data_IF_253216368044
#
_entry.id   IF_253216368044
#
_cell.length_a   1.000
_cell.length_b   1.000
_cell.length_c   1.000
_cell.angle_alpha   90.00
_cell.angle_beta   90.00
_cell.angle_gamma   90.00
#
_symmetry.space_group_name_H-M   'P 1'
#
loop_
_entity.id
_entity.type
_entity.pdbx_description
1 polymer ?
#
# COMPACT_ATOMS: atom_id res chain seq x y z
N UNK A 1 16.93 13.83 -16.24
CA UNK A 1 17.36 12.81 -15.39
C UNK A 1 18.36 11.95 -15.39
N UNK A 2 19.38 11.58 -14.17
CA UNK A 2 20.80 11.20 -14.40
C UNK A 2 20.33 10.01 -14.78
N UNK A 3 19.02 8.95 -14.87
CA UNK A 3 18.89 7.66 -15.50
C UNK A 3 17.90 7.75 -16.70
N UNK A 4 17.77 6.64 -17.54
CA UNK A 4 16.97 6.77 -18.53
C UNK A 4 16.15 5.16 -18.03
N UNK A 5 16.60 4.14 -16.94
CA UNK A 5 15.74 3.26 -16.63
C UNK A 5 16.02 2.62 -15.00
N UNK A 6 15.19 2.73 -14.22
CA UNK A 6 15.36 2.49 -13.06
C UNK A 6 14.73 1.14 -12.65
N UNK A 7 15.08 0.33 -11.69
CA UNK A 7 14.44 -0.82 -11.41
C UNK A 7 13.69 -0.12 -10.03
N UNK A 8 12.79 -0.71 -9.51
CA UNK A 8 12.11 -0.37 -8.20
C UNK A 8 11.85 -1.84 -8.13
N UNK A 9 12.43 -2.61 -6.31
CA UNK A 9 12.54 -4.27 -5.91
C UNK A 9 11.79 -3.66 -4.48
N UNK A 10 10.84 -4.68 -4.52
CA UNK A 10 10.23 -4.80 -3.25
C UNK A 10 10.27 -6.38 -2.89
N UNK A 11 10.86 -6.34 -1.63
CA UNK A 11 10.82 -7.84 -1.33
C UNK A 11 10.77 -7.82 0.53
N UNK A 12 9.59 -8.70 1.00
CA UNK A 12 9.43 -8.88 2.05
C UNK A 12 9.03 -10.67 2.53
N UNK A 13 10.33 -10.71 3.54
CA UNK A 13 9.57 -12.20 4.08
C UNK A 13 8.87 -11.40 5.56
N UNK A 14 7.61 -11.47 5.45
CA UNK A 14 6.90 -11.05 6.58
C UNK A 14 7.02 -12.40 7.53
N UNK A 15 7.00 -13.00 7.12
CA UNK A 15 6.81 -14.06 7.59
C UNK A 15 7.58 -14.66 8.89
N UNK A 16 8.85 -13.68 8.71
CA UNK A 16 9.83 -13.98 9.83
C UNK A 16 10.19 -13.33 10.92
N UNK A 17 8.59 -11.96 11.00
CA UNK A 17 8.84 -11.07 11.96
C UNK A 17 7.56 -10.89 12.31
N UNK A 18 6.50 -12.35 12.20
CA UNK A 18 5.31 -11.96 12.92
C UNK A 18 5.57 -13.11 13.93
N UNK A 19 4.35 -12.30 15.05
CA UNK A 19 4.33 -12.85 16.34
C UNK A 19 2.86 -13.83 16.11
N UNK A 20 3.48 -15.35 15.90
CA UNK A 20 2.47 -16.50 15.53
C UNK A 20 1.58 -16.75 16.39
N UNK A 21 1.80 -16.02 17.27
CA UNK A 21 0.80 -16.28 18.66
C UNK A 21 -0.19 -15.59 18.70
N UNK A 22 0.07 -14.09 18.17
CA UNK A 22 -1.03 -13.30 17.68
C UNK A 22 -1.79 -13.16 17.01
N UNK A 23 -2.61 -13.62 16.92
CA UNK A 23 -4.14 -13.90 15.52
C UNK A 23 -4.30 -12.54 14.93
N UNK A 24 -4.76 -11.61 15.45
CA UNK A 24 -5.05 -10.24 14.53
C UNK A 24 -3.92 -9.84 13.71
N UNK A 25 -2.16 -10.21 13.82
CA UNK A 25 -1.36 -9.82 12.95
C UNK A 25 -0.79 -11.46 12.17
N UNK A 26 -1.07 -12.71 12.55
CA UNK A 26 -0.19 -13.58 12.09
C UNK A 26 -0.96 -14.13 10.89
N UNK A 27 -2.82 -13.68 10.96
CA UNK A 27 -3.06 -14.39 9.97
C UNK A 27 -3.34 -13.64 8.42
N UNK A 28 -2.98 -12.51 8.62
CA UNK A 28 -3.15 -11.38 7.14
C UNK A 28 -1.58 -10.93 6.29
N UNK A 29 -0.75 -11.25 6.74
CA UNK A 29 0.50 -11.46 6.12
C UNK A 29 1.01 -12.52 5.06
N UNK A 30 1.69 -12.17 4.25
CA UNK A 30 2.61 -12.84 2.86
C UNK A 30 3.84 -12.95 2.99
N UNK A 31 4.59 -13.98 2.15
CA UNK A 31 5.65 -13.43 1.74
C UNK A 31 5.62 -13.33 0.46
N UNK A 32 6.53 -11.97 -0.35
CA UNK A 32 6.63 -11.81 -1.75
C UNK A 32 7.43 -10.82 -1.93
N UNK A 33 7.80 -11.09 -3.03
CA UNK A 33 8.56 -10.08 -3.95
C UNK A 33 7.91 -9.52 -5.55
N UNK A 34 8.12 -8.21 -5.40
CA UNK A 34 8.06 -7.62 -7.08
C UNK A 34 8.71 -6.71 -7.65
N UNK A 35 8.86 -6.39 -8.79
CA UNK A 35 9.71 -5.40 -9.24
C UNK A 35 9.16 -4.65 -10.32
N UNK A 36 9.31 -3.23 -10.52
CA UNK A 36 8.78 -2.49 -11.81
C UNK A 36 9.76 -1.84 -12.24
N UNK A 37 9.75 -1.84 -13.33
CA UNK A 37 10.91 -0.85 -14.27
C UNK A 37 9.91 0.38 -14.68
N UNK A 38 11.03 1.57 -14.49
CA UNK A 38 10.23 2.80 -15.15
C UNK A 38 11.22 3.22 -15.33
N UNK A 39 10.85 3.50 -16.90
CA UNK A 39 11.56 4.13 -17.92
C UNK A 39 10.97 5.77 -18.15
N UNK A 40 11.33 6.79 -19.12
CA UNK A 40 11.44 7.82 -19.74
C UNK A 40 10.07 7.54 -20.30
N UNK A 41 8.65 8.02 -20.49
CA UNK A 41 7.93 8.12 -21.13
C UNK A 41 8.17 9.14 -22.22
N UNK A 42 7.59 8.52 -23.17
CA UNK A 42 7.02 9.93 -24.49
C UNK A 42 6.33 11.08 -24.48
N UNK A 43 6.03 11.22 -23.59
CA UNK A 43 4.85 12.11 -23.02
C UNK A 43 3.86 12.32 -22.89
N UNK A 44 3.04 10.76 -23.63
CA UNK A 44 1.69 10.34 -23.43
C UNK A 44 1.02 9.40 -22.28
N UNK A 45 2.46 9.04 -21.76
CA UNK A 45 1.97 7.99 -20.53
C UNK A 45 2.87 9.06 -19.65
N UNK A 46 2.54 8.52 -18.03
CA UNK A 46 3.34 8.83 -17.04
C UNK A 46 2.28 9.28 -15.40
N UNK A 47 3.38 9.50 -14.68
CA UNK A 47 2.64 10.18 -13.12
C UNK A 47 2.12 11.44 -13.75
N UNK A 48 0.31 11.41 -13.33
CA UNK A 48 -0.57 12.63 -13.38
C UNK A 48 -0.92 13.48 -12.31
N UNK A 49 -0.51 12.10 -11.15
CA UNK A 49 -0.55 13.20 -9.98
C UNK A 49 -0.05 12.06 -8.72
N UNK A 50 0.47 12.58 -7.70
CA UNK A 50 0.79 11.90 -6.34
C UNK A 50 0.99 12.66 -5.37
N UNK A 51 0.49 11.94 -4.19
CA UNK A 51 0.03 12.38 -3.01
C UNK A 51 0.96 11.76 -1.86
N UNK A 52 1.45 12.04 -0.65
CA UNK A 52 2.74 11.55 0.34
C UNK A 52 1.92 12.39 1.26
N UNK A 53 1.14 11.80 2.61
CA UNK A 53 0.91 12.18 3.70
C UNK A 53 1.70 11.35 4.76
N UNK A 54 2.24 11.90 6.46
CA UNK A 54 2.36 11.22 7.14
C UNK A 54 1.63 11.66 8.60
N UNK A 55 1.25 10.63 9.14
CA UNK A 55 0.15 11.06 10.28
C UNK A 55 1.15 10.64 11.35
N UNK A 56 1.64 11.36 12.04
CA UNK A 56 2.65 10.81 13.11
C UNK A 56 1.99 10.56 14.69
N UNK A 57 1.08 10.47 14.62
CA UNK A 57 -0.07 9.80 15.55
C UNK A 57 -0.37 8.49 15.62
N UNK A 58 -0.14 7.95 14.17
CA UNK A 58 -0.48 6.68 14.14
C UNK A 58 0.97 6.09 14.69
N UNK A 59 1.88 6.32 14.82
CA UNK A 59 3.55 6.20 14.64
C UNK A 59 3.68 4.61 15.39
N UNK A 60 2.72 4.34 16.71
CA UNK A 60 2.65 3.30 17.42
C UNK A 60 1.35 2.66 17.52
N UNK A 61 0.63 3.04 16.48
CA UNK A 61 -0.14 1.62 15.98
C UNK A 61 0.27 0.59 15.00
N UNK A 62 1.47 0.84 14.37
CA UNK A 62 1.94 -0.64 13.57
C UNK A 62 3.04 -0.55 13.51
N UNK A 63 4.14 -1.10 14.36
CA UNK A 63 5.54 -1.14 14.51
C UNK A 63 6.42 -2.77 14.31
N UNK A 64 7.43 -2.62 14.17
CA UNK A 64 9.01 -3.15 14.77
C UNK A 64 9.60 -2.31 16.11
N UNK A 65 9.53 -2.56 17.25
CA UNK A 65 9.57 -1.79 18.41
C UNK A 65 11.66 -1.87 18.21
N UNK A 66 11.54 -2.56 18.33
CA UNK A 66 13.26 -3.21 17.89
C UNK A 66 14.05 -2.62 17.06
N UNK A 67 15.39 -2.06 17.11
CA UNK A 67 16.18 -1.41 16.01
C UNK A 67 16.79 0.15 16.31
N UNK A 68 17.29 0.44 15.48
CA UNK A 68 17.64 2.12 15.30
C UNK A 68 18.24 2.11 16.95
N UNK A 69 18.10 3.69 17.12
CA UNK A 69 18.41 4.03 18.33
C UNK A 69 17.83 3.96 19.24
N UNK A 70 16.49 4.16 19.27
CA UNK A 70 15.61 3.79 20.27
C UNK A 70 15.60 2.83 20.73
N UNK A 71 15.96 1.51 20.36
CA UNK A 71 15.94 0.34 21.29
C UNK A 71 16.68 -0.63 20.47
N UNK A 72 17.79 -0.42 20.98
CA UNK A 72 18.71 -1.54 20.70
C UNK A 72 19.22 -2.58 21.73
N UNK A 73 20.62 -3.01 20.87
CA UNK A 73 20.39 -4.62 22.18
C UNK A 73 21.30 -4.21 23.62
N UNK A 74 21.47 -2.56 23.17
CA UNK A 74 22.60 -2.34 24.85
C UNK A 74 21.34 -1.36 25.55
N UNK A 75 20.26 -1.46 25.11
CA UNK A 75 19.65 -0.82 25.63
C UNK A 75 18.29 -1.44 26.23
N UNK A 76 18.74 -2.98 26.25
CA UNK A 76 17.56 -3.73 26.93
C UNK A 76 16.66 -4.20 25.83
N UNK A 77 16.85 -4.74 24.84
CA UNK A 77 15.91 -5.42 23.96
C UNK A 77 14.92 -6.92 24.22
N UNK A 78 13.94 -7.02 24.05
CA UNK A 78 13.44 -8.66 23.99
C UNK A 78 13.40 -9.58 22.66
N UNK A 79 13.16 -10.55 22.48
CA UNK A 79 12.94 -11.14 20.96
C UNK A 79 11.77 -10.33 20.12
N UNK A 80 10.58 -10.47 21.20
CA UNK A 80 9.24 -9.78 21.50
C UNK A 80 9.11 -8.53 20.31
N UNK A 81 10.18 -7.54 20.91
CA UNK A 81 10.37 -6.17 19.97
C UNK A 81 10.71 -6.37 18.73
N UNK A 82 11.49 -7.66 18.27
CA UNK A 82 11.95 -7.72 17.08
C UNK A 82 10.60 -8.35 15.83
N UNK A 83 9.51 -8.62 16.97
CA UNK A 83 8.62 -9.10 16.07
C UNK A 83 7.35 -7.86 15.85
N UNK A 84 6.78 -8.11 14.65
CA UNK A 84 5.78 -7.09 14.68
C UNK A 84 4.71 -7.02 15.18
N UNK A 85 4.08 -5.56 15.66
CA UNK A 85 3.36 -5.28 16.70
C UNK A 85 2.16 -4.37 15.73
N UNK A 86 0.77 -4.51 16.05
CA UNK A 86 -0.36 -4.25 15.50
C UNK A 86 -1.57 -3.58 16.83
N UNK A 87 -2.05 -2.82 16.76
CA UNK A 87 -3.14 -2.58 16.96
C UNK A 87 -4.71 -1.86 15.95
N UNK A 88 -5.09 -3.15 15.62
CA UNK A 88 -5.46 -3.68 14.50
C UNK A 88 -6.95 -2.54 14.33
N UNK A 89 -7.44 -2.94 15.60
CA UNK A 89 -8.76 -1.66 15.66
C UNK A 89 -8.47 -0.53 15.29
N UNK A 90 -7.80 0.32 16.35
CA UNK A 90 -7.39 1.75 16.61
C UNK A 90 -6.84 2.13 15.12
N UNK A 91 -5.53 1.43 14.38
CA UNK A 91 -4.77 1.51 13.48
C UNK A 91 -5.96 1.65 12.21
N UNK A 92 -7.12 0.54 12.18
CA UNK A 92 -8.05 0.78 11.22
C UNK A 92 -9.10 1.54 11.45
N UNK A 93 -9.85 2.53 12.43
CA UNK A 93 -10.59 3.66 12.47
C UNK A 93 -9.73 4.59 12.17
N UNK A 94 -8.46 4.56 12.50
CA UNK A 94 -7.31 6.31 12.34
C UNK A 94 -7.44 5.92 10.77
N UNK A 95 -6.95 4.98 10.13
CA UNK A 95 -6.53 5.29 8.51
C UNK A 95 -8.20 5.47 8.21
N UNK A 96 -9.66 4.65 8.34
CA UNK A 96 -10.36 5.06 7.82
C UNK A 96 -10.94 6.61 8.09
N UNK A 97 -10.89 7.19 9.08
CA UNK A 97 -11.05 8.68 9.37
C UNK A 97 -9.83 9.58 8.05
N UNK A 98 -9.00 9.43 7.88
CA UNK A 98 -8.54 9.86 6.82
C UNK A 98 -8.48 9.98 5.23
N UNK A 99 -9.01 8.48 5.42
CA UNK A 99 -8.87 8.15 3.66
C UNK A 99 -10.16 8.78 2.56
N UNK A 100 -10.85 8.87 3.40
CA UNK A 100 -11.78 10.03 2.16
C UNK A 100 -11.81 11.43 1.46
N UNK A 101 -11.13 11.92 2.77
CA UNK A 101 -10.31 13.55 2.38
C UNK A 101 -9.32 13.21 1.53
N UNK A 102 -8.27 11.94 2.26
CA UNK A 102 -6.71 12.43 0.81
C UNK A 102 -7.11 11.94 -0.35
N UNK A 103 -8.33 10.60 -0.20
CA UNK A 103 -8.59 10.23 -1.69
C UNK A 103 -9.50 11.51 -2.92
N UNK A 104 -10.16 12.27 -2.04
CA UNK A 104 -10.86 13.68 -2.52
C UNK A 104 -9.45 14.17 -3.22
N UNK A 105 -8.42 15.19 -2.60
CA UNK A 105 -7.25 15.70 -2.78
C UNK A 105 -6.70 14.79 -3.91
N UNK A 106 -6.25 13.70 -3.62
CA UNK A 106 -5.66 13.03 -4.91
C UNK A 106 -6.00 13.19 -6.00
N UNK A 107 -7.60 12.94 -6.45
CA UNK A 107 -8.46 13.14 -7.41
C UNK A 107 -8.46 14.45 -8.44
N UNK A 108 -8.71 15.61 -6.86
CA UNK A 108 -8.26 17.23 -7.26
C UNK A 108 -6.97 17.34 -7.94
N UNK A 109 -6.11 16.64 -7.44
CA UNK A 109 -4.69 17.17 -8.20
C UNK A 109 -4.14 16.52 -9.18
N UNK A 110 -4.82 15.77 -9.26
CA UNK A 110 -5.03 14.50 -10.56
C UNK A 110 -6.08 15.44 -11.87
N UNK A 111 -6.35 16.47 -11.56
CA UNK A 111 -7.84 17.25 -12.58
C UNK A 111 -8.72 16.05 -12.73
N UNK A 112 -9.12 14.93 -11.72
CA UNK A 112 -10.27 14.32 -12.77
C UNK A 112 -10.77 13.98 -12.20
N UNK A 113 -11.80 13.10 -11.97
CA UNK A 113 -12.92 12.37 -10.99
C UNK A 113 -12.58 10.70 -10.55
N UNK A 114 -13.63 10.22 -10.02
CA UNK A 114 -13.62 8.74 -9.91
C UNK A 114 -13.73 7.66 -11.03
N UNK A 115 -15.01 8.10 -11.23
CA UNK A 115 -15.54 7.78 -13.22
C UNK A 115 -14.08 7.57 -14.28
N UNK A 116 -13.44 8.27 -14.07
CA UNK A 116 -12.58 8.01 -15.09
C UNK A 116 -11.43 7.66 -14.79
N UNK A 117 -11.17 6.82 -13.59
CA UNK A 117 -10.29 6.17 -12.69
C UNK A 117 -10.55 4.55 -13.32
N UNK A 118 -10.07 4.17 -14.29
CA UNK A 118 -10.07 2.53 -14.51
C UNK A 118 -9.86 1.72 -13.95
N UNK A 119 -9.02 1.33 -13.19
CA UNK A 119 -8.43 0.66 -12.31
C UNK A 119 -8.03 1.22 -11.22
N UNK A 120 -8.41 0.99 -10.07
CA UNK A 120 -7.96 1.26 -8.42
C UNK A 120 -6.90 -0.09 -8.14
N UNK A 121 -5.65 0.03 -7.84
CA UNK A 121 -4.35 -0.62 -6.86
C UNK A 121 -4.26 -0.40 -5.95
N UNK A 122 -5.31 -0.81 -4.79
CA UNK A 122 -5.03 -1.14 -3.49
C UNK A 122 -3.58 -1.31 -2.59
N UNK A 123 -2.64 -0.96 -1.56
CA UNK A 123 -2.06 -1.91 -1.17
C UNK A 123 -2.98 -3.17 -0.64
N UNK A 124 -2.64 -3.95 -0.37
CA UNK A 124 -3.05 -5.51 -0.14
C UNK A 124 -3.07 -5.32 1.54
N UNK A 125 -4.21 -4.85 2.21
CA UNK A 125 -3.95 -4.67 3.90
C UNK A 125 -4.51 -6.16 4.62
N UNK A 126 -5.55 -6.17 4.40
CA UNK A 126 -6.74 -6.85 4.93
C UNK A 126 -7.72 -7.28 3.51
N UNK A 127 -8.68 -8.26 3.81
CA UNK A 127 -10.05 -8.28 3.27
C UNK A 127 -11.27 -7.36 3.13
N UNK A 128 -10.84 -7.48 4.71
CA UNK A 128 -11.98 -6.36 5.41
C UNK A 128 -11.72 -5.57 5.16
N UNK A 129 -10.29 -4.07 5.35
CA UNK A 129 -9.87 -3.13 5.30
C UNK A 129 -10.25 -2.43 3.72
N UNK A 130 -9.56 -3.84 2.78
CA UNK A 130 -10.32 -3.50 0.89
C UNK A 130 -11.53 -3.41 0.45
N UNK A 131 -12.50 -3.98 0.97
CA UNK A 131 -13.83 -4.07 1.22
C UNK A 131 -14.13 -2.67 1.93
N UNK A 132 -13.67 -2.81 3.02
CA UNK A 132 -14.52 -1.13 3.75
C UNK A 132 -14.09 0.00 3.19
N UNK A 133 -12.51 -0.29 2.50
CA UNK A 133 -12.19 1.11 1.32
C UNK A 133 -13.27 1.29 0.30
N UNK A 134 -13.17 0.14 -0.96
CA UNK A 134 -13.86 -0.03 -1.62
C UNK A 134 -15.51 0.56 -1.49
N UNK A 135 -15.94 0.41 -0.48
CA UNK A 135 -17.31 0.79 0.06
C UNK A 135 -17.91 2.42 0.07
N UNK A 136 -16.28 2.60 1.22
CA UNK A 136 -16.56 4.13 1.77
C UNK A 136 -16.20 4.98 0.50
N UNK A 137 -15.49 4.74 -0.33
CA UNK A 137 -14.74 5.47 -1.44
C UNK A 137 -15.47 5.40 -3.04
N UNK A 138 -16.90 4.57 -2.47
CA UNK A 138 -17.47 4.26 -3.79
C UNK A 138 -16.49 4.03 -5.00
N UNK A 139 -15.85 2.90 -5.02
CA UNK A 139 -14.80 2.35 -6.11
C UNK A 139 -15.73 0.98 -6.65
N UNK A 140 -16.19 1.06 -7.92
CA UNK A 140 -16.62 -0.17 -8.47
C UNK A 140 -16.09 -1.23 -8.21
N UNK A 141 -16.37 -2.64 -8.28
CA UNK A 141 -15.47 -3.27 -7.74
C UNK A 141 -15.26 -4.10 -9.13
N UNK A 142 -15.73 -3.71 -10.27
CA UNK A 142 -14.66 -3.87 -11.72
C UNK A 142 -13.71 -3.50 -11.41
N UNK A 143 -13.45 -2.03 -10.70
CA UNK A 143 -12.31 -1.50 -10.88
C UNK A 143 -11.56 -1.87 -10.10
N UNK A 144 -11.74 -2.62 -8.70
CA UNK A 144 -10.28 -2.92 -7.86
C UNK A 144 -9.94 -4.06 -7.92
N UNK A 145 -8.49 -4.36 -7.79
CA UNK A 145 -7.22 -4.98 -7.70
C UNK A 145 -7.37 -5.70 -6.57
N UNK A 146 -8.10 -7.06 -6.03
CA UNK A 146 -8.49 -7.62 -4.86
C UNK A 146 -7.78 -8.85 -4.86
N UNK A 147 -6.46 -9.22 -5.08
CA UNK A 147 -5.24 -10.45 -5.23
C UNK A 147 -5.14 -10.83 -3.40
N UNK A 148 -5.73 -9.70 -2.49
CA UNK A 148 -4.83 -10.52 -1.23
C UNK A 148 -5.65 -11.78 -0.93
N UNK A 149 -6.90 -12.52 -1.52
CA UNK A 149 -6.82 -14.02 -0.96
C UNK A 149 -5.66 -14.93 -1.33
N UNK A 150 -5.11 -14.46 -2.09
CA UNK A 150 -4.01 -15.47 -3.18
C UNK A 150 -2.94 -15.19 -2.41
N UNK A 151 -2.38 -13.85 -1.94
CA UNK A 151 -1.08 -13.45 -1.11
C UNK A 151 -1.17 -12.85 0.05
N UNK A 152 -2.42 -12.43 -0.05
CA UNK A 152 -2.44 -11.65 1.82
C UNK A 152 -1.82 -10.75 1.80
N UNK A 153 -1.18 -10.19 2.42
CA UNK A 153 -0.56 -8.78 2.80
C UNK A 153 0.69 -9.11 2.86
N UNK A 154 1.50 -8.60 1.58
CA UNK A 154 2.62 -8.98 1.29
C UNK A 154 3.77 -7.74 1.70
N UNK A 155 3.37 -6.47 2.28
CA UNK A 155 4.22 -5.45 3.01
C UNK A 155 4.67 -4.74 1.92
N UNK A 156 6.09 -3.66 1.34
CA UNK A 156 5.86 -3.23 0.22
C UNK A 156 5.75 -4.02 -0.70
N UNK A 157 6.19 -5.25 -1.36
CA UNK A 157 4.95 -6.01 -2.64
C UNK A 157 4.11 -6.00 -3.25
N UNK A 158 2.87 -5.67 -1.72
CA UNK A 158 1.50 -5.90 -2.06
C UNK A 158 1.17 -5.44 -3.10
N UNK A 159 1.39 -3.83 -3.52
CA UNK A 159 1.19 -2.74 -4.28
C UNK A 159 1.92 -3.26 -5.97
N UNK A 160 3.21 -3.39 -5.67
CA UNK A 160 3.75 -4.11 -7.01
C UNK A 160 3.14 -5.26 -8.00
N UNK A 161 2.79 -6.08 -6.61
CA UNK A 161 1.95 -7.35 -7.09
C UNK A 161 0.84 -6.93 -7.96
N UNK A 162 0.14 -6.25 -6.71
CA UNK A 162 -0.89 -6.16 -6.95
C UNK A 162 -1.27 -5.59 -8.95
N UNK A 163 -0.40 -4.56 -8.59
CA UNK A 163 -0.06 -3.60 -10.62
C UNK A 163 0.10 -4.70 -11.25
N UNK A 164 0.80 -5.79 -11.05
CA UNK A 164 1.32 -6.52 -11.98
C UNK A 164 0.24 -7.63 -12.32
N UNK A 165 -0.49 -8.51 -11.60
CA UNK A 165 -1.83 -8.75 -11.42
C UNK A 165 -3.11 -7.52 -12.83
N UNK A 166 -2.98 -6.78 -12.40
CA UNK A 166 -3.80 -5.72 -13.11
C UNK A 166 -3.35 -5.61 -14.69
N UNK A 167 -1.94 -5.89 -14.55
CA UNK A 167 -1.46 -5.90 -16.10
C UNK A 167 -1.59 -7.21 -16.65
N UNK A 168 -1.23 -8.47 -16.15
CA UNK A 168 -1.72 -9.74 -16.75
C UNK A 168 -3.18 -10.04 -17.13
N UNK A 169 -4.11 -9.25 -16.43
CA UNK A 169 -5.29 -9.43 -16.26
C UNK A 169 -6.37 -8.44 -17.38
N UNK A 170 -5.05 -7.59 -17.97
CA UNK A 170 -5.46 -6.64 -19.17
C UNK A 170 -6.53 -5.81 -18.75
N UNK A 171 -6.22 -5.40 -17.04
CA UNK A 171 -7.14 -4.18 -16.08
C UNK A 171 -5.89 -2.71 -16.60
N UNK A 172 -4.80 -3.03 -16.73
CA UNK A 172 -4.02 -1.66 -17.01
C UNK A 172 -4.20 -1.21 -18.47
N UNK A 173 -4.71 -0.49 -19.21
CA UNK A 173 -4.89 -0.52 -20.37
C UNK A 173 -4.44 1.27 -20.87
N UNK A 174 -4.23 1.36 -22.09
CA UNK A 174 -3.60 2.85 -22.19
C UNK A 174 -4.27 4.07 -22.54
N UNK A 175 -5.59 3.70 -22.13
CA UNK A 175 -6.94 4.15 -22.72
C UNK A 175 -7.71 5.14 -20.89
N UNK A 176 -7.10 4.38 -19.80
CA UNK A 176 -7.43 5.19 -18.81
C UNK A 176 -6.86 5.02 -17.76
N UNK A 177 -6.74 6.22 -16.66
CA UNK A 177 -5.66 6.26 -15.58
C UNK A 177 -6.14 5.31 -14.50
N UNK A 178 -4.71 4.60 -13.95
CA UNK A 178 -4.79 3.50 -12.72
C UNK A 178 -4.37 4.29 -11.31
N UNK A 179 -5.09 4.09 -10.79
CA UNK A 179 -4.75 4.58 -9.31
C UNK A 179 -4.01 3.69 -8.36
N UNK A 180 -3.22 4.09 -8.04
CA UNK A 180 -2.18 3.15 -6.95
C UNK A 180 -2.26 3.62 -5.58
N UNK A 181 -2.64 3.47 -4.48
CA UNK A 181 -3.28 4.00 -3.57
C UNK A 181 -2.95 2.94 -1.93
N UNK A 182 -2.06 3.42 -1.39
CA UNK A 182 -2.01 2.72 0.01
C UNK A 182 -1.78 3.23 1.41
N UNK A 183 -1.58 2.34 2.16
CA UNK A 183 -1.33 2.94 3.50
C UNK A 183 -0.30 2.08 3.89
N UNK A 184 0.56 2.62 5.22
CA UNK A 184 2.03 1.94 5.65
C UNK A 184 2.00 2.40 7.12
N UNK A 185 2.89 1.49 7.73
CA UNK A 185 3.41 1.64 9.45
C UNK A 185 3.97 3.22 9.12
N UNK A 186 3.11 3.80 10.26
CA UNK A 186 3.72 5.09 10.70
C UNK A 186 3.03 6.72 11.06
N UNK A 187 1.50 6.69 10.66
CA UNK A 187 0.69 6.10 9.34
C UNK A 187 1.07 7.08 8.33
N UNK A 188 1.10 6.10 7.06
CA UNK A 188 1.28 7.16 6.03
C UNK A 188 0.42 6.69 4.87
N UNK A 189 -0.04 7.67 4.64
CA UNK A 189 -0.89 7.73 3.62
C UNK A 189 -0.01 7.94 1.60
N UNK A 190 0.23 6.96 0.95
CA UNK A 190 0.59 7.18 -0.35
C UNK A 190 -0.13 7.07 -1.55
N UNK A 191 -0.67 7.62 -2.31
CA UNK A 191 -0.79 7.70 -3.54
C UNK A 191 -0.94 8.24 -4.82
N UNK A 192 -1.00 7.84 -6.33
CA UNK A 192 -0.01 7.87 -7.16
C UNK A 192 -1.29 7.86 -8.63
N UNK A 193 -1.81 8.74 -8.99
CA UNK A 193 -2.67 8.73 -10.34
C UNK A 193 -1.73 8.35 -11.85
N UNK A 194 -1.87 7.39 -12.53
CA UNK A 194 -1.24 7.49 -13.81
C UNK A 194 -1.77 6.90 -14.78
N UNK A 195 -1.04 7.51 -16.04
CA UNK A 195 -1.66 6.97 -17.52
C UNK A 195 -0.87 5.76 -18.31
N UNK A 196 -1.29 4.72 -18.42
CA UNK A 196 -0.10 3.50 -18.48
C UNK A 196 0.20 3.90 -20.37
#
# INVERSE_FOLDING_TARGET
GAYRRIAIVSADIASRGIDWDHEESSLIFGDGAACAIVERGDGRSGIIASLIEMYPEGSELCEIRAGGTRRNPRSGVSDSDFLFHMQGKPLFRFASSLIEDYFSRLLQKSSLQLDDIGTVVPHQASHLSLEHMRKRLRVPESALIDVYRFYGNQVAASIPTALHEAVISGRFTADKPVMLIGTAAGLTLAGMVLLP
#
